data_IF_526525449568
#
_entry.id   IF_526525449568
#
_cell.length_a   1.000
_cell.length_b   1.000
_cell.length_c   1.000
_cell.angle_alpha   90.00
_cell.angle_beta   90.00
_cell.angle_gamma   90.00
#
_symmetry.space_group_name_H-M   'P 1'
#
loop_
_entity.id
_entity.type
_entity.pdbx_description
1 polymer ?
#
# COMPACT_ATOMS: atom_id res chain seq x y z
N UNK A 1 -21.71 -60.99 0.37
CA UNK A 1 -22.91 -61.05 1.07
C UNK A 1 -23.33 -61.51 1.99
N UNK A 2 -23.24 -60.64 3.54
CA UNK A 2 -23.88 -61.10 4.46
C UNK A 2 -23.70 -59.89 5.73
N UNK A 3 -25.32 -59.34 5.68
CA UNK A 3 -25.93 -58.43 6.33
C UNK A 3 -26.33 -59.43 7.78
N UNK A 4 -25.87 -58.29 9.33
CA UNK A 4 -26.07 -58.78 10.14
C UNK A 4 -26.55 -57.04 11.39
N UNK A 5 -27.66 -57.81 10.87
CA UNK A 5 -28.88 -56.65 11.97
C UNK A 5 -29.48 -57.28 13.15
N UNK A 6 -29.28 -56.15 14.14
CA UNK A 6 -29.90 -56.27 15.68
C UNK A 6 -31.83 -56.83 15.56
N UNK A 7 -31.65 -57.39 16.81
CA UNK A 7 -32.76 -57.18 17.30
C UNK A 7 -33.07 -58.53 18.22
N UNK A 8 -33.69 -58.44 19.62
CA UNK A 8 -34.68 -57.72 20.60
C UNK A 8 -34.92 -58.13 21.72
N UNK A 9 -34.49 -57.59 23.18
CA UNK A 9 -36.22 -57.59 24.23
C UNK A 9 -36.15 -58.24 24.92
N UNK A 10 -35.82 -57.80 26.41
CA UNK A 10 -36.56 -57.88 27.97
C UNK A 10 -37.23 -59.46 28.45
N UNK A 11 -37.01 -59.52 29.43
CA UNK A 11 -37.78 -59.71 30.66
C UNK A 11 -37.87 -60.11 32.02
N UNK A 12 -37.37 -59.85 32.87
CA UNK A 12 -38.35 -60.33 34.41
C UNK A 12 -37.67 -61.78 34.87
N UNK A 13 -37.58 -61.75 36.18
CA UNK A 13 -37.57 -61.33 37.55
C UNK A 13 -37.11 -62.06 38.53
N UNK A 14 -36.69 -61.63 39.85
CA UNK A 14 -37.02 -62.03 41.12
C UNK A 14 -37.12 -63.29 41.31
N UNK A 15 -35.53 -64.15 42.61
CA UNK A 15 -36.35 -64.67 43.66
C UNK A 15 -34.91 -64.44 44.51
N UNK A 16 -34.96 -63.35 45.57
CA UNK A 16 -35.10 -64.03 46.45
C UNK A 16 -34.02 -64.71 47.79
N UNK A 17 -32.80 -63.82 48.60
CA UNK A 17 -32.02 -64.66 49.55
C UNK A 17 -31.34 -63.39 50.36
N UNK A 18 -32.15 -62.34 51.34
CA UNK A 18 -31.92 -62.27 52.49
C UNK A 18 -31.15 -63.01 53.52
N UNK A 19 -29.67 -62.35 53.52
CA UNK A 19 -28.81 -62.28 54.62
C UNK A 19 -28.22 -61.24 55.01
N UNK A 20 -29.31 -60.52 56.35
CA UNK A 20 -28.44 -59.50 57.61
C UNK A 20 -27.66 -59.90 58.35
N UNK A 21 -26.10 -59.33 57.81
CA UNK A 21 -25.00 -59.90 59.29
C UNK A 21 -24.30 -58.43 59.25
N UNK A 22 -24.56 -57.83 60.27
CA UNK A 22 -23.74 -57.11 61.32
C UNK A 22 -23.17 -56.37 61.15
N UNK A 23 -23.52 -54.97 61.15
CA UNK A 23 -22.39 -53.95 61.56
C UNK A 23 -20.99 -53.77 62.54
N UNK A 24 -20.36 -54.06 61.87
CA UNK A 24 -18.81 -53.49 62.48
C UNK A 24 -18.53 -51.98 61.84
N UNK A 25 -18.84 -51.24 62.97
CA UNK A 25 -18.61 -49.66 63.21
C UNK A 25 -16.98 -50.09 63.14
N UNK A 26 -16.00 -50.15 62.17
CA UNK A 26 -14.45 -49.22 61.76
C UNK A 26 -15.20 -48.33 61.46
N UNK A 27 -14.59 -47.27 62.22
CA UNK A 27 -14.19 -45.94 61.70
C UNK A 27 -13.48 -46.02 60.71
N UNK A 28 -13.18 -46.18 59.54
CA UNK A 28 -12.52 -45.93 58.31
C UNK A 28 -11.90 -44.68 58.24
N UNK A 29 -11.29 -43.96 58.96
CA UNK A 29 -10.95 -42.45 58.86
C UNK A 29 -10.93 -42.22 56.96
N UNK A 30 -11.95 -41.56 56.69
CA UNK A 30 -11.64 -40.99 55.28
C UNK A 30 -10.46 -40.70 54.82
N UNK A 31 -9.76 -41.76 54.42
CA UNK A 31 -8.26 -41.65 53.88
C UNK A 31 -8.16 -40.18 53.18
N UNK A 32 -6.82 -39.70 53.95
CA UNK A 32 -5.83 -38.53 53.95
C UNK A 32 -6.01 -38.29 52.44
N UNK A 33 -7.75 -37.64 51.97
CA UNK A 33 -7.70 -37.47 50.05
C UNK A 33 -7.18 -36.19 50.12
N UNK A 34 -6.23 -35.73 49.99
CA UNK A 34 -5.38 -34.53 50.32
C UNK A 34 -5.29 -34.27 48.30
N UNK A 35 -5.48 -35.84 47.34
CA UNK A 35 -6.06 -35.30 46.01
C UNK A 35 -6.98 -34.40 45.62
N UNK A 36 -7.77 -33.83 46.33
CA UNK A 36 -8.59 -32.98 46.53
C UNK A 36 -8.20 -31.84 46.94
N UNK A 37 -7.74 -31.63 47.83
CA UNK A 37 -6.55 -30.69 48.02
C UNK A 37 -5.40 -29.92 46.90
N UNK A 38 -5.18 -30.63 46.07
CA UNK A 38 -3.91 -31.09 45.17
C UNK A 38 -4.65 -30.23 43.72
N UNK A 39 -5.79 -30.85 43.91
CA UNK A 39 -7.27 -30.47 42.65
C UNK A 39 -6.49 -28.62 42.36
N UNK A 40 -5.96 -28.26 41.80
CA UNK A 40 -5.29 -26.96 41.09
C UNK A 40 -6.80 -26.28 41.78
N UNK A 41 -7.33 -24.92 41.72
CA UNK A 41 -8.92 -24.78 42.06
C UNK A 41 -8.91 -24.23 40.46
N UNK A 42 -9.54 -24.76 39.87
CA UNK A 42 -10.23 -24.43 38.44
C UNK A 42 -9.80 -23.21 38.02
N UNK A 43 -8.59 -23.21 37.41
CA UNK A 43 -7.46 -21.63 37.64
C UNK A 43 -8.46 -21.32 35.48
N UNK A 44 -8.76 -20.01 35.25
CA UNK A 44 -9.14 -19.61 34.37
C UNK A 44 -7.69 -19.78 33.36
N UNK A 45 -8.18 -20.26 31.91
CA UNK A 45 -6.62 -21.20 31.63
C UNK A 45 -6.51 -19.76 30.28
N UNK A 46 -5.63 -18.91 30.99
CA UNK A 46 -4.87 -18.19 30.12
C UNK A 46 -3.78 -18.50 29.69
N UNK A 47 -3.32 -18.99 28.67
CA UNK A 47 -1.99 -19.66 28.24
C UNK A 47 -1.35 -19.00 27.07
N UNK A 48 -0.13 -19.37 27.25
CA UNK A 48 0.97 -18.72 26.35
C UNK A 48 1.33 -19.90 25.57
N UNK A 49 1.65 -19.38 23.92
CA UNK A 49 2.65 -20.33 22.95
C UNK A 49 3.01 -19.71 22.33
N UNK A 50 3.88 -20.57 21.44
CA UNK A 50 4.43 -20.17 20.22
C UNK A 50 3.89 -20.48 19.14
N UNK A 51 3.78 -20.35 18.45
CA UNK A 51 3.29 -20.69 16.75
C UNK A 51 3.96 -20.10 15.68
N UNK A 52 4.18 -20.70 14.47
CA UNK A 52 4.91 -20.71 13.41
C UNK A 52 3.84 -19.52 11.94
N UNK A 53 3.85 -18.50 11.63
CA UNK A 53 2.39 -18.06 10.52
C UNK A 53 3.23 -18.76 9.23
N UNK A 54 2.08 -19.42 8.65
CA UNK A 54 2.45 -19.86 7.20
C UNK A 54 2.16 -18.97 6.11
N UNK A 55 0.82 -17.93 6.88
CA UNK A 55 0.51 -16.80 5.79
C UNK A 55 0.28 -15.67 6.19
N UNK A 56 0.35 -14.52 5.84
CA UNK A 56 0.34 -12.83 6.41
C UNK A 56 -0.39 -12.65 5.30
N UNK A 57 -1.20 -12.06 5.31
CA UNK A 57 -1.70 -11.00 4.53
C UNK A 57 -1.48 -9.52 4.96
N UNK A 58 -1.05 -8.74 4.56
CA UNK A 58 -0.50 -7.22 4.95
C UNK A 58 -1.84 -6.58 5.04
N UNK A 59 -2.63 -6.46 4.08
CA UNK A 59 -3.47 -5.63 3.50
C UNK A 59 -4.87 -5.75 4.45
N UNK A 60 -5.34 -7.56 4.67
CA UNK A 60 -6.77 -7.56 4.97
C UNK A 60 -6.28 -8.12 6.59
N UNK A 61 -5.09 -8.21 7.19
CA UNK A 61 -4.78 -9.22 8.44
C UNK A 61 -5.39 -10.59 8.45
N UNK A 62 -5.73 -11.70 7.06
CA UNK A 62 -5.64 -12.83 7.23
C UNK A 62 -4.15 -13.31 7.21
N UNK A 63 -4.33 -14.62 7.80
CA UNK A 63 -3.69 -15.22 8.36
C UNK A 63 -3.43 -16.60 8.92
N UNK A 64 -2.28 -17.46 8.65
CA UNK A 64 -2.47 -18.98 9.21
C UNK A 64 -1.10 -19.03 10.01
N UNK A 65 -1.69 -19.90 11.52
CA UNK A 65 -0.68 -20.20 12.30
C UNK A 65 -0.59 -21.43 13.01
N UNK A 66 1.00 -22.21 12.27
CA UNK A 66 0.35 -23.49 12.63
C UNK A 66 1.33 -23.72 14.10
N UNK A 67 -0.01 -24.01 14.80
CA UNK A 67 0.33 -24.46 16.89
C UNK A 67 0.08 -26.06 16.77
N UNK A 68 1.07 -26.50 17.53
CA UNK A 68 0.99 -27.73 17.86
C UNK A 68 0.22 -28.94 16.72
N UNK A 69 0.72 -28.98 15.86
CA UNK A 69 0.20 -29.69 14.65
C UNK A 69 -0.97 -29.48 13.96
N UNK A 70 -1.59 -28.13 14.98
CA UNK A 70 -2.90 -27.59 14.15
C UNK A 70 -2.81 -26.65 12.90
N UNK A 71 -2.90 -26.06 12.42
CA UNK A 71 -3.66 -24.61 11.53
C UNK A 71 -4.69 -24.23 12.06
N UNK A 72 -4.34 -22.95 12.62
CA UNK A 72 -5.31 -21.92 12.92
C UNK A 72 -5.37 -20.76 11.85
N UNK A 73 -6.33 -20.47 11.66
CA UNK A 73 -7.07 -19.10 10.49
C UNK A 73 -7.61 -18.02 11.39
N UNK A 74 -7.11 -17.32 10.77
CA UNK A 74 -7.22 -15.93 10.68
C UNK A 74 -7.40 -15.32 12.21
N UNK A 75 -6.56 -15.53 13.24
CA UNK A 75 -6.76 -15.21 14.12
C UNK A 75 -6.72 -13.78 14.33
N UNK A 76 -7.36 -13.09 14.90
CA UNK A 76 -7.03 -11.67 15.90
C UNK A 76 -5.75 -11.31 16.24
N UNK A 77 -5.35 -10.38 15.99
CA UNK A 77 -4.05 -9.71 16.66
C UNK A 77 -4.07 -8.69 17.17
N UNK A 78 -3.24 -8.50 17.83
CA UNK A 78 -2.93 -6.95 19.25
C UNK A 78 -2.18 -6.02 17.92
N UNK A 79 -3.20 -4.93 18.11
CA UNK A 79 -2.83 -3.95 17.13
C UNK A 79 -1.50 -3.51 17.07
N UNK A 80 -0.87 -3.07 15.88
CA UNK A 80 0.74 -2.82 15.91
C UNK A 80 1.77 -2.41 14.40
N UNK A 81 2.08 -1.97 14.54
CA UNK A 81 3.02 -1.19 13.23
C UNK A 81 3.91 -2.51 12.87
N UNK A 82 4.23 -3.53 13.64
CA UNK A 82 4.89 -4.29 13.34
C UNK A 82 4.77 -5.37 12.19
N UNK A 83 2.83 -5.59 12.46
CA UNK A 83 2.38 -6.28 11.38
C UNK A 83 2.38 -6.06 10.14
N UNK A 84 2.62 -5.04 9.68
CA UNK A 84 3.44 -4.78 8.33
C UNK A 84 4.92 -5.22 7.79
N UNK A 85 5.50 -5.87 8.49
CA UNK A 85 6.38 -6.08 8.55
C UNK A 85 6.75 -8.01 8.69
N UNK A 86 5.39 -8.19 8.91
CA UNK A 86 5.15 -10.07 9.09
C UNK A 86 5.18 -10.60 7.97
N UNK A 87 6.15 -11.56 8.35
CA UNK A 87 6.31 -12.77 6.80
C UNK A 87 6.15 -14.42 7.36
N UNK A 88 5.74 -15.13 6.41
CA UNK A 88 5.95 -16.33 6.65
C UNK A 88 6.89 -16.77 6.83
N UNK A 89 7.17 -17.91 7.69
CA UNK A 89 8.39 -18.37 8.62
C UNK A 89 8.55 -17.62 10.21
N UNK A 90 7.57 -16.66 10.64
CA UNK A 90 7.75 -15.55 11.89
C UNK A 90 7.57 -16.42 12.81
N UNK A 91 7.80 -16.40 13.42
CA UNK A 91 7.18 -17.01 15.23
C UNK A 91 6.67 -16.23 15.96
N UNK A 92 5.65 -16.10 16.47
CA UNK A 92 4.45 -15.32 16.82
C UNK A 92 4.20 -15.81 18.32
N UNK A 93 4.09 -15.01 18.81
CA UNK A 93 3.32 -14.97 20.43
C UNK A 93 1.72 -15.33 20.31
N UNK A 94 1.34 -16.52 20.95
CA UNK A 94 0.12 -16.63 21.21
C UNK A 94 -0.38 -16.33 22.49
N UNK A 95 -1.48 -16.11 22.55
CA UNK A 95 -2.47 -15.65 23.74
C UNK A 95 -3.65 -16.86 23.68
N UNK A 96 -3.60 -17.58 24.45
CA UNK A 96 -4.98 -18.73 24.55
C UNK A 96 -5.90 -18.16 25.98
N UNK A 97 -7.20 -18.01 25.72
CA UNK A 97 -8.17 -17.80 26.38
C UNK A 97 -9.11 -19.00 26.31
N UNK A 98 -9.33 -19.92 27.44
CA UNK A 98 -10.64 -20.83 27.57
C UNK A 98 -11.28 -20.61 29.38
N UNK A 99 -12.81 -20.50 28.55
CA UNK A 99 -13.64 -20.36 29.96
C UNK A 99 -13.90 -21.33 30.74
N UNK A 100 -13.87 -22.00 31.74
CA UNK A 100 -14.01 -22.91 32.75
C UNK A 100 -14.66 -24.08 32.74
N UNK A 101 -15.49 -24.27 31.47
CA UNK A 101 -16.47 -25.16 31.62
C UNK A 101 -16.12 -25.89 30.22
N UNK A 102 -15.54 -26.21 29.47
CA UNK A 102 -15.30 -26.82 28.09
C UNK A 102 -15.29 -26.14 26.91
N UNK A 103 -15.54 -24.68 27.22
CA UNK A 103 -16.17 -24.13 26.20
C UNK A 103 -14.74 -24.15 24.89
N UNK A 104 -15.10 -23.36 23.73
CA UNK A 104 -14.15 -23.56 22.45
C UNK A 104 -12.67 -22.30 23.42
N UNK A 105 -11.54 -22.74 23.02
CA UNK A 105 -10.44 -21.68 23.36
C UNK A 105 -10.20 -20.92 22.55
N UNK A 106 -10.25 -19.24 22.84
CA UNK A 106 -9.99 -17.92 21.69
C UNK A 106 -8.54 -18.05 21.61
N UNK A 107 -7.93 -17.86 20.68
CA UNK A 107 -6.78 -17.41 20.16
C UNK A 107 -6.53 -16.01 19.62
N UNK A 108 -5.10 -15.29 20.94
CA UNK A 108 -4.86 -14.18 19.78
C UNK A 108 -3.47 -14.42 19.36
N UNK A 109 -2.74 -13.56 18.22
CA UNK A 109 -1.46 -13.65 18.05
C UNK A 109 -1.25 -11.93 18.73
N UNK A 110 -0.35 -12.05 20.10
CA UNK A 110 0.04 -11.23 21.05
C UNK A 110 0.99 -9.97 20.76
N UNK A 111 1.66 -10.81 19.26
CA UNK A 111 2.70 -10.24 18.78
C UNK A 111 4.02 -11.03 18.09
N UNK A 112 5.29 -10.72 17.47
CA UNK A 112 5.79 -11.54 16.74
C UNK A 112 7.11 -11.73 17.78
N UNK A 113 7.70 -13.23 17.80
CA UNK A 113 8.74 -12.94 18.89
C UNK A 113 10.10 -12.84 18.42
N UNK A 114 10.99 -11.72 18.70
CA UNK A 114 12.37 -11.55 18.18
C UNK A 114 13.62 -12.17 18.53
N UNK A 115 14.00 -13.06 18.38
CA UNK A 115 15.28 -13.63 18.96
C UNK A 115 16.63 -12.44 19.19
N UNK A 116 16.81 -12.42 20.50
CA UNK A 116 18.07 -11.56 20.45
C UNK A 116 19.52 -12.26 19.65
N UNK A 117 19.96 -11.39 18.41
CA UNK A 117 21.11 -11.23 17.49
C UNK A 117 20.91 -11.71 16.12
N UNK A 118 19.27 -11.62 15.88
CA UNK A 118 18.64 -11.79 14.81
C UNK A 118 19.04 -10.51 13.71
N UNK A 119 20.01 -10.14 13.38
CA UNK A 119 20.87 -9.06 12.89
C UNK A 119 19.97 -9.20 11.25
N UNK A 120 20.02 -9.95 10.63
CA UNK A 120 19.03 -9.43 9.81
C UNK A 120 17.57 -9.56 9.25
N UNK A 121 17.00 -10.14 10.39
CA UNK A 121 15.46 -9.43 11.00
C UNK A 121 15.25 -7.79 11.33
N UNK A 122 16.10 -7.45 11.95
CA UNK A 122 16.00 -6.29 12.38
C UNK A 122 16.52 -5.15 11.07
N UNK A 123 17.59 -5.69 10.13
CA UNK A 123 17.36 -4.81 8.93
C UNK A 123 16.19 -5.20 7.70
N UNK A 124 16.01 -5.86 7.87
CA UNK A 124 14.73 -6.54 6.89
C UNK A 124 13.82 -5.48 7.62
N UNK A 125 13.20 -5.32 8.42
CA UNK A 125 12.08 -4.19 9.42
C UNK A 125 12.69 -2.79 9.04
N UNK A 126 13.93 -2.39 8.87
CA UNK A 126 13.82 -1.19 8.99
C UNK A 126 13.98 -0.78 7.28
N UNK A 127 14.52 -1.76 6.34
CA UNK A 127 14.44 -1.40 5.25
C UNK A 127 12.83 -1.56 4.69
N UNK A 128 12.40 -2.83 5.06
CA UNK A 128 11.12 -2.54 4.02
C UNK A 128 9.76 -1.64 5.41
N UNK A 129 9.91 -0.97 6.37
CA UNK A 129 9.57 -0.28 6.90
C UNK A 129 9.91 1.25 6.07
N UNK A 130 10.94 1.63 6.00
CA UNK A 130 11.41 2.94 5.33
C UNK A 130 11.32 2.79 4.12
N UNK A 131 11.38 1.84 3.00
CA UNK A 131 10.61 1.53 1.80
C UNK A 131 9.27 1.85 1.62
N UNK A 132 8.51 0.99 2.46
CA UNK A 132 6.85 1.68 2.22
C UNK A 132 6.78 2.92 2.53
N UNK A 133 7.17 3.78 3.30
CA UNK A 133 6.77 5.09 4.14
C UNK A 133 7.59 5.77 2.80
N UNK A 134 9.12 5.68 2.43
CA UNK A 134 9.43 6.33 1.49
C UNK A 134 8.38 6.11 -0.14
N UNK A 135 7.61 4.91 0.03
CA UNK A 135 7.36 5.31 -1.43
C UNK A 135 5.80 5.64 -1.25
N UNK A 136 5.16 5.38 -0.41
CA UNK A 136 3.91 6.23 0.19
C UNK A 136 4.13 8.04 0.20
N UNK A 137 5.13 8.05 0.69
CA UNK A 137 5.72 9.54 0.58
C UNK A 137 6.09 9.98 -0.47
N UNK A 138 6.44 9.25 -1.75
CA UNK A 138 6.70 9.51 -2.92
C UNK A 138 5.33 9.62 -3.98
N UNK A 139 4.60 8.88 -3.89
CA UNK A 139 3.41 8.75 -4.11
C UNK A 139 2.76 10.15 -3.57
N UNK A 140 2.67 10.56 -2.47
CA UNK A 140 2.14 11.54 -2.05
C UNK A 140 2.65 12.66 -2.57
N UNK A 141 4.09 13.06 -2.67
CA UNK A 141 4.75 14.11 -3.24
C UNK A 141 5.05 14.53 -5.01
N UNK A 142 5.08 13.20 -5.48
CA UNK A 142 5.28 13.47 -7.05
C UNK A 142 3.66 13.08 -7.76
N UNK A 143 3.29 14.24 -8.40
CA UNK A 143 2.16 14.52 -9.21
C UNK A 143 2.35 14.40 -10.26
N UNK A 144 1.68 13.63 -11.23
CA UNK A 144 1.64 13.72 -12.66
C UNK A 144 0.16 13.80 -13.46
N UNK A 145 0.45 14.05 -14.77
CA UNK A 145 -0.40 14.12 -15.55
C UNK A 145 -0.01 14.11 -17.37
N UNK A 146 -0.63 13.05 -17.68
CA UNK A 146 -0.44 13.20 -19.49
C UNK A 146 -1.40 13.06 -20.21
N UNK A 147 -1.03 13.37 -21.26
CA UNK A 147 -1.64 13.27 -22.38
C UNK A 147 -1.13 12.93 -23.67
N UNK A 148 -1.66 11.79 -24.10
CA UNK A 148 -0.89 11.55 -25.32
C UNK A 148 -1.45 12.14 -26.85
N UNK A 149 -2.56 12.19 -26.70
CA UNK A 149 -2.66 13.24 -28.04
C UNK A 149 -2.22 14.35 -28.78
N UNK A 150 -1.91 14.16 -30.46
CA UNK A 150 -1.26 14.93 -30.76
C UNK A 150 -2.51 15.98 -31.64
N UNK A 151 -1.77 17.13 -31.26
CA UNK A 151 -2.46 18.36 -31.48
C UNK A 151 -1.73 19.49 -32.28
N UNK A 152 -2.07 20.09 -32.91
CA UNK A 152 -1.43 21.60 -33.59
C UNK A 152 -2.13 22.83 -32.36
N UNK A 153 -0.24 23.07 -32.66
CA UNK A 153 -0.05 24.48 -31.51
C UNK A 153 -0.36 25.45 -32.80
N UNK A 154 -1.23 26.73 -32.49
CA UNK A 154 -1.74 27.49 -33.60
C UNK A 154 -1.45 29.09 -33.22
N UNK A 155 -1.14 29.09 -31.57
CA UNK A 155 -0.83 30.40 -31.30
C UNK A 155 0.40 30.87 -31.05
N UNK A 156 1.04 32.41 -31.11
CA UNK A 156 1.93 33.07 -30.63
C UNK A 156 2.32 33.22 -29.42
N UNK A 157 1.16 33.16 -28.65
CA UNK A 157 0.80 33.00 -26.95
C UNK A 157 0.43 32.32 -26.49
N UNK A 158 0.89 31.94 -25.65
CA UNK A 158 0.89 30.78 -24.24
C UNK A 158 -0.42 30.57 -24.25
N UNK A 159 -1.37 29.25 -24.65
CA UNK A 159 -2.87 28.91 -24.46
C UNK A 159 -3.02 27.41 -24.00
N UNK A 160 -4.08 27.18 -23.86
CA UNK A 160 -4.32 25.44 -24.02
C UNK A 160 -4.66 24.85 -25.39
N UNK A 161 -3.93 23.88 -25.84
CA UNK A 161 -4.74 22.80 -26.67
C UNK A 161 -6.03 22.93 -27.34
N UNK A 162 -6.49 21.93 -28.01
CA UNK A 162 -8.06 21.89 -28.18
C UNK A 162 -8.58 20.78 -26.78
N UNK A 163 -7.88 19.75 -26.55
CA UNK A 163 -7.59 18.62 -25.40
C UNK A 163 -6.74 19.89 -24.12
N UNK A 164 -7.46 20.14 -23.21
CA UNK A 164 -6.82 20.52 -22.32
C UNK A 164 -5.84 20.17 -21.36
N UNK A 165 -4.79 20.62 -21.25
CA UNK A 165 -3.77 20.16 -20.01
C UNK A 165 -2.76 19.66 -20.62
N UNK A 166 -1.91 18.35 -20.57
CA UNK A 166 -1.56 18.22 -18.79
C UNK A 166 -1.78 19.20 -17.69
N UNK A 167 -2.64 18.54 -16.52
CA UNK A 167 -2.74 19.73 -15.40
C UNK A 167 -2.92 18.56 -14.31
N UNK A 168 -1.84 19.12 -13.28
CA UNK A 168 -1.81 18.52 -11.97
C UNK A 168 -2.13 19.76 -11.38
N UNK A 169 -3.29 18.77 -10.23
CA UNK A 169 -3.99 19.83 -8.97
C UNK A 169 -3.67 19.20 -8.04
N UNK A 170 -3.77 19.78 -6.61
CA UNK A 170 -3.72 19.41 -5.33
C UNK A 170 -2.16 19.50 -4.73
N UNK A 171 -1.41 20.38 -5.28
CA UNK A 171 0.44 20.52 -4.94
C UNK A 171 0.02 21.33 -3.92
N UNK A 172 0.87 20.55 -2.97
CA UNK A 172 0.90 21.39 -1.49
C UNK A 172 2.33 21.64 -1.85
N UNK A 173 1.92 23.06 -1.73
CA UNK A 173 3.66 23.93 -0.87
C UNK A 173 4.40 24.32 0.34
N UNK A 174 4.53 23.76 0.86
CA UNK A 174 5.44 24.15 2.95
C UNK A 174 5.80 25.44 2.76
N UNK A 175 6.20 25.31 3.59
CA UNK A 175 6.86 26.81 4.65
C UNK A 175 8.22 27.30 3.83
N UNK A 176 8.71 25.82 2.81
CA UNK A 176 9.86 26.43 2.21
C UNK A 176 9.59 27.37 0.96
N UNK A 177 8.12 27.15 0.41
CA UNK A 177 8.01 28.16 -0.76
C UNK A 177 8.62 27.81 -2.12
N UNK A 178 8.72 26.41 -1.57
CA UNK A 178 9.56 26.00 -3.57
C UNK A 178 8.64 24.72 -3.75
N UNK A 179 8.84 24.78 -5.58
CA UNK A 179 7.81 23.83 -5.99
C UNK A 179 9.29 23.12 -7.29
N UNK A 180 9.20 22.07 -7.75
CA UNK A 180 9.77 21.68 -8.84
C UNK A 180 8.80 21.32 -10.15
N UNK A 181 9.06 21.54 -10.46
CA UNK A 181 7.98 21.10 -12.65
C UNK A 181 9.00 20.61 -13.36
N UNK A 182 8.67 19.74 -13.97
CA UNK A 182 9.12 18.62 -15.19
C UNK A 182 8.15 18.75 -16.44
N UNK A 183 8.03 19.95 -17.22
CA UNK A 183 7.47 19.28 -18.12
C UNK A 183 8.30 18.88 -19.35
N UNK A 184 7.97 17.70 -20.02
CA UNK A 184 8.22 16.95 -20.71
C UNK A 184 7.21 16.60 -22.52
N UNK A 185 7.45 16.64 -23.46
CA UNK A 185 6.62 16.82 -24.21
C UNK A 185 7.67 16.11 -26.04
N UNK A 186 6.85 15.42 -26.65
CA UNK A 186 7.43 15.48 -27.92
C UNK A 186 6.76 16.51 -28.68
N UNK A 187 7.88 17.62 -29.06
CA UNK A 187 7.59 18.53 -30.64
C UNK A 187 8.12 18.00 -31.74
N UNK A 188 6.85 18.21 -32.68
CA UNK A 188 7.02 18.68 -34.12
C UNK A 188 7.14 19.80 -34.60
N UNK A 189 7.88 20.54 -35.56
CA UNK A 189 8.09 21.25 -36.44
C UNK A 189 8.74 21.26 -37.78
N UNK A 190 7.77 21.57 -38.67
CA UNK A 190 7.61 21.12 -40.11
C UNK A 190 7.60 22.46 -40.82
N UNK A 191 8.34 22.85 -42.22
CA UNK A 191 8.70 23.81 -42.44
C UNK A 191 8.57 23.73 -44.10
N UNK A 192 7.99 24.07 -44.28
CA UNK A 192 7.52 24.26 -46.22
C UNK A 192 9.16 24.99 -46.74
N UNK A 193 9.04 24.29 -48.42
CA UNK A 193 10.39 25.12 -48.77
C UNK A 193 10.11 26.19 -49.46
N UNK A 194 10.82 27.14 -49.62
CA UNK A 194 10.70 28.65 -50.62
C UNK A 194 11.41 29.63 -49.85
N UNK A 195 12.32 29.64 -48.45
CA UNK A 195 12.62 30.91 -47.84
C UNK A 195 13.57 30.23 -46.99
N UNK A 196 14.47 31.26 -46.28
CA UNK A 196 15.18 30.89 -45.05
C UNK A 196 14.60 31.38 -43.76
N UNK A 197 14.14 30.04 -42.99
CA UNK A 197 12.77 30.06 -41.94
C UNK A 197 13.40 29.06 -40.75
N UNK A 198 13.11 30.09 -39.58
CA UNK A 198 13.00 29.62 -38.38
C UNK A 198 11.87 29.55 -38.16
N UNK A 199 11.73 28.53 -37.30
CA UNK A 199 10.14 27.83 -36.12
C UNK A 199 10.63 27.65 -34.79
N UNK A 200 10.17 27.62 -34.16
CA UNK A 200 10.16 27.33 -32.83
C UNK A 200 8.52 26.74 -31.99
N UNK A 201 9.10 25.42 -31.31
CA UNK A 201 7.43 25.36 -30.67
C UNK A 201 7.78 25.14 -28.94
N UNK A 202 7.13 25.21 -28.05
CA UNK A 202 7.41 25.47 -26.76
C UNK A 202 6.00 24.90 -25.69
N UNK A 203 6.21 24.47 -24.93
CA UNK A 203 5.64 23.55 -23.89
C UNK A 203 5.85 24.66 -22.80
N UNK A 204 5.46 25.00 -21.88
CA UNK A 204 5.43 25.88 -20.83
C UNK A 204 4.94 25.38 -19.65
N UNK A 205 4.37 26.32 -18.59
CA UNK A 205 3.47 26.01 -17.70
C UNK A 205 2.98 26.69 -16.77
N UNK A 206 1.74 27.27 -16.63
CA UNK A 206 1.09 28.18 -15.99
C UNK A 206 0.73 27.47 -14.37
N UNK A 207 1.39 28.11 -13.09
CA UNK A 207 1.08 27.70 -12.08
C UNK A 207 -0.04 28.88 -11.37
N UNK A 208 -1.12 28.13 -10.91
CA UNK A 208 -2.29 29.12 -10.17
C UNK A 208 -2.27 28.04 -8.68
N UNK A 209 -2.95 29.18 -8.35
CA UNK A 209 -2.94 28.85 -6.26
C UNK A 209 -2.75 30.58 -5.80
N UNK A 210 -2.86 30.42 -3.82
CA UNK A 210 -1.86 31.22 -3.67
C UNK A 210 -1.23 32.56 -4.29
N UNK A 211 -0.23 32.04 -5.36
CA UNK A 211 0.19 32.90 -5.82
C UNK A 211 0.15 32.34 -7.36
N UNK A 212 0.25 33.58 -8.30
CA UNK A 212 0.36 32.95 -9.91
C UNK A 212 1.23 33.09 -10.39
N UNK A 213 2.05 32.22 -11.18
CA UNK A 213 3.34 32.24 -12.18
C UNK A 213 2.57 32.07 -13.48
N UNK A 214 2.97 32.93 -14.60
CA UNK A 214 2.34 33.11 -15.48
C UNK A 214 3.76 31.86 -16.68
N UNK A 215 2.95 31.16 -18.03
CA UNK A 215 4.07 30.82 -18.62
C UNK A 215 4.97 31.27 -19.30
N UNK A 216 6.77 31.14 -19.53
CA UNK A 216 7.80 32.00 -20.20
C UNK A 216 8.44 30.65 -20.73
N UNK A 217 8.96 31.38 -21.84
CA UNK A 217 9.76 30.15 -22.54
C UNK A 217 11.02 30.07 -21.99
N UNK A 218 11.85 30.66 -21.13
CA UNK A 218 12.81 30.38 -19.88
C UNK A 218 12.82 29.19 -18.83
N UNK A 219 11.39 28.56 -18.79
CA UNK A 219 11.13 27.09 -18.44
C UNK A 219 10.18 26.72 -19.22
N UNK A 220 10.30 26.65 -20.39
CA UNK A 220 9.89 25.57 -21.89
C UNK A 220 10.82 24.75 -21.63
N UNK A 221 10.09 23.83 -22.13
CA UNK A 221 10.58 22.70 -23.16
C UNK A 221 10.63 22.64 -25.03
N UNK A 222 11.69 23.06 -25.53
CA UNK A 222 11.53 24.10 -26.55
C UNK A 222 11.99 22.94 -28.19
N UNK A 223 11.41 22.78 -29.08
CA UNK A 223 12.06 22.82 -30.56
C UNK A 223 12.30 23.52 -31.26
N UNK A 224 13.50 24.09 -31.74
CA UNK A 224 14.08 24.80 -32.75
C UNK A 224 13.90 24.36 -34.18
N UNK A 225 13.43 24.72 -35.07
CA UNK A 225 14.00 24.57 -36.85
C UNK A 225 14.43 25.76 -37.43
N UNK A 226 15.99 25.17 -37.90
CA UNK A 226 15.82 26.35 -38.54
C UNK A 226 16.79 25.86 -39.90
N UNK A 227 16.08 26.22 -41.29
CA UNK A 227 16.15 25.47 -42.17
C UNK A 227 16.67 26.91 -43.31
N UNK A 228 17.30 26.75 -44.33
CA UNK A 228 17.62 27.53 -46.06
C UNK A 228 17.41 26.86 -46.69
N UNK A 229 16.23 27.36 -47.70
CA UNK A 229 15.84 27.18 -48.99
C UNK A 229 15.12 25.60 -49.20
N UNK A 230 14.61 24.75 -48.25
CA UNK A 230 14.97 23.37 -47.98
C UNK A 230 13.15 23.01 -46.78
N UNK A 231 12.23 22.31 -47.44
CA UNK A 231 11.47 21.95 -46.46
C UNK A 231 12.22 21.07 -45.36
N UNK A 232 11.91 21.13 -44.25
CA UNK A 232 12.27 19.97 -43.19
C UNK A 232 11.55 19.74 -41.95
N UNK A 233 11.27 18.75 -41.90
CA UNK A 233 10.59 18.22 -40.50
C UNK A 233 11.68 17.54 -39.47
N UNK A 234 11.30 18.14 -38.35
CA UNK A 234 11.96 17.95 -36.94
C UNK A 234 10.87 17.49 -36.15
N UNK A 235 11.29 16.24 -35.36
CA UNK A 235 10.83 15.73 -34.10
C UNK A 235 11.60 15.45 -32.91
N UNK A 236 11.12 15.38 -32.20
CA UNK A 236 12.01 15.21 -30.63
C UNK A 236 11.61 15.12 -29.56
N UNK A 237 11.69 14.63 -28.41
CA UNK A 237 11.41 14.95 -26.51
C UNK A 237 11.69 15.69 -26.25
N UNK A 238 11.41 16.83 -25.62
CA UNK A 238 12.22 17.46 -25.09
C UNK A 238 11.70 17.96 -23.73
N UNK A 239 12.34 18.42 -22.59
CA UNK A 239 11.67 18.58 -21.60
C UNK A 239 12.69 19.35 -20.51
N UNK A 240 12.62 19.41 -19.07
CA UNK A 240 13.13 20.11 -17.94
C UNK A 240 12.63 19.99 -16.87
N UNK A 241 13.71 20.37 -16.16
CA UNK A 241 13.26 20.47 -14.03
C UNK A 241 13.81 21.97 -14.01
N UNK A 242 12.48 22.51 -13.29
CA UNK A 242 12.62 23.97 -13.02
C UNK A 242 12.18 24.42 -11.73
N UNK A 243 13.16 25.14 -11.20
CA UNK A 243 12.78 25.17 -9.07
C UNK A 243 12.30 26.43 -9.20
N UNK A 244 10.79 26.35 -8.49
CA UNK A 244 10.09 27.90 -7.86
C UNK A 244 10.40 28.10 -6.58
N UNK A 245 10.61 29.58 -6.33
CA UNK A 245 11.22 29.69 -5.00
C UNK A 245 10.07 31.02 -4.90
N UNK A 246 10.23 30.95 -3.53
CA UNK A 246 8.99 32.35 -3.41
C UNK A 246 7.62 32.51 -3.27
N UNK A 247 7.13 30.90 -3.17
CA UNK A 247 5.91 30.87 -3.37
C UNK A 247 4.92 30.46 -1.76
N UNK A 248 4.15 31.61 -1.81
CA UNK A 248 3.20 31.60 -0.55
C UNK A 248 2.86 30.01 -0.45
N UNK A 249 2.52 29.45 1.03
CA UNK A 249 2.33 28.26 1.60
C UNK A 249 0.59 28.13 1.00
N UNK A 250 0.55 26.75 0.62
CA UNK A 250 -0.99 26.23 0.17
C UNK A 250 -0.76 25.18 -1.03
N UNK A 251 -2.33 25.07 -1.37
CA UNK A 251 -2.23 24.26 -2.55
C UNK A 251 -2.04 24.90 -3.88
N UNK A 252 -1.46 24.40 -5.09
CA UNK A 252 -1.14 24.52 -6.53
C UNK A 252 -2.01 24.07 -7.07
N UNK A 253 -2.38 24.57 -8.37
CA UNK A 253 -2.20 23.75 -9.75
C UNK A 253 -1.17 24.15 -11.06
N UNK A 254 -0.80 23.32 -11.12
CA UNK A 254 0.21 23.77 -12.77
C UNK A 254 -0.92 23.17 -13.75
N UNK A 255 -0.60 24.06 -14.83
CA UNK A 255 -1.12 23.30 -15.99
C UNK A 255 -0.23 23.41 -17.50
N UNK A 256 -0.24 22.97 -18.26
CA UNK A 256 0.51 22.97 -19.51
C UNK A 256 0.21 24.19 -20.42
N UNK A 257 0.90 24.97 -20.85
CA UNK A 257 0.40 25.50 -21.78
C UNK A 257 1.40 25.87 -22.84
N UNK A 258 1.25 26.10 -24.34
CA UNK A 258 2.08 25.94 -25.72
C UNK A 258 2.07 27.15 -26.13
N UNK A 259 2.92 27.48 -27.01
CA UNK A 259 2.77 28.72 -27.93
C UNK A 259 3.79 28.08 -28.95
N UNK A 260 3.53 29.11 -30.30
CA UNK A 260 4.53 28.74 -31.39
C UNK A 260 4.63 29.72 -31.92
N UNK A 261 6.12 30.19 -32.41
CA UNK A 261 6.62 30.82 -33.40
C UNK A 261 7.07 30.30 -34.76
N UNK A 262 6.03 30.22 -35.37
CA UNK A 262 6.17 30.11 -37.14
C UNK A 262 5.53 30.82 -37.90
N UNK A 263 6.29 30.90 -38.90
CA UNK A 263 5.57 31.77 -40.35
C UNK A 263 4.21 30.91 -40.97
N UNK A 264 3.98 32.07 -41.60
CA UNK A 264 2.22 31.07 -42.31
C UNK A 264 2.81 29.65 -43.14
N UNK A 265 1.69 29.35 -43.64
CA UNK A 265 1.64 27.73 -44.14
C UNK A 265 2.55 26.58 -43.24
N UNK A 266 3.10 26.96 -42.25
CA UNK A 266 4.90 25.87 -41.02
C UNK A 266 3.26 25.33 -40.16
N UNK A 267 4.17 24.11 -39.43
CA UNK A 267 3.13 23.51 -38.47
C UNK A 267 3.94 22.89 -37.37
N UNK A 268 3.36 23.54 -36.15
CA UNK A 268 3.46 22.91 -34.98
C UNK A 268 2.59 21.95 -34.38
N UNK A 269 3.19 20.84 -33.81
CA UNK A 269 2.74 19.41 -33.23
C UNK A 269 2.67 19.20 -31.77
N UNK A 270 2.31 19.22 -30.59
CA UNK A 270 2.39 18.67 -29.53
C UNK A 270 2.30 17.25 -29.18
N UNK A 271 2.89 16.37 -28.81
CA UNK A 271 1.95 14.88 -28.77
C UNK A 271 2.92 14.11 -27.16
N UNK A 272 2.61 13.38 -26.73
CA UNK A 272 3.37 12.82 -25.15
C UNK A 272 3.78 13.61 -24.82
N UNK A 273 2.38 14.41 -24.17
CA UNK A 273 2.90 15.99 -23.27
C UNK A 273 2.38 15.71 -21.72
N UNK A 274 3.46 15.77 -20.78
CA UNK A 274 3.66 15.15 -19.87
C UNK A 274 4.08 16.62 -18.89
N UNK A 275 3.37 16.66 -17.58
CA UNK A 275 3.99 17.03 -16.55
C UNK A 275 4.20 16.41 -15.45
N UNK A 276 5.33 16.44 -14.49
CA UNK A 276 5.64 16.42 -13.14
C UNK A 276 5.74 17.14 -12.24
N UNK A 277 5.03 17.33 -11.22
CA UNK A 277 5.12 18.38 -10.18
C UNK A 277 5.28 17.64 -8.91
N UNK A 278 6.46 18.68 -8.24
CA UNK A 278 6.49 18.26 -6.50
C UNK A 278 6.34 19.07 -5.70
N UNK A 279 5.49 19.37 -5.00
CA UNK A 279 5.58 20.23 -3.68
C UNK A 279 6.69 19.86 -2.85
N UNK A 280 6.99 21.18 -2.18
CA UNK A 280 8.50 21.41 -1.12
C UNK A 280 7.89 22.06 -0.05
#
# INVERSE_FOLDING_TARGET
>A
MNTTTRRSLLAAALAAGIITTVRGDSMSFATDDLASIMVKPDQEHTGYGQGILRAWNSDTGENEVAYRGAVLHNLPTLAGIDQLTWQSGDVVLLMRWQLRQGGAATYWIAGRVNVAGSTERLAFMRTALAKEIANEIAAETFHADTITDSELIGDDIYDDLGTLGPTVAGVEVGASGKMIVFPSVSLLVAANAGDNFSAAAYMSYQISGPTSVAPSDERAARLTLITTDQAGQVTTRTGGAFVHTGLTPGTYQVRAKYRVEIGDENQASANDRTLVVIGL
#
